data_IF_686232849321
#
_entry.id   IF_686232849321
#
_cell.length_a   1.000
_cell.length_b   1.000
_cell.length_c   1.000
_cell.angle_alpha   90.00
_cell.angle_beta   90.00
_cell.angle_gamma   90.00
#
_symmetry.space_group_name_H-M   'P 1'
#
loop_
_entity.id
_entity.type
_entity.pdbx_description
1 polymer ?
#
# COMPACT_ATOMS: atom_id res chain seq x y z
N UNK A 1 -17.49 9.88 14.68
CA UNK A 1 -18.10 8.57 13.93
C UNK A 1 -16.52 8.35 13.32
N UNK A 2 -16.03 6.61 13.54
CA UNK A 2 -15.07 6.64 13.12
C UNK A 2 -15.35 6.31 11.68
N UNK A 3 -13.91 6.55 10.68
CA UNK A 3 -13.98 6.79 9.39
C UNK A 3 -14.32 5.05 8.60
N UNK A 4 -15.75 5.84 7.67
CA UNK A 4 -16.05 3.76 6.70
C UNK A 4 -15.57 4.45 5.30
N UNK A 5 -14.84 3.91 4.88
CA UNK A 5 -14.33 3.12 3.54
C UNK A 5 -15.33 2.57 2.77
N UNK A 6 -16.48 3.02 3.15
CA UNK A 6 -17.99 2.46 1.87
C UNK A 6 -17.60 3.07 0.46
N UNK A 7 -18.92 2.78 -0.11
CA UNK A 7 -19.10 3.27 -1.57
C UNK A 7 -19.05 4.73 -1.81
N UNK A 8 -19.66 5.60 -0.75
CA UNK A 8 -19.96 6.80 -0.79
C UNK A 8 -18.39 7.50 -0.90
N UNK A 9 -17.42 6.75 0.00
CA UNK A 9 -16.09 7.43 0.03
C UNK A 9 -15.58 7.27 -1.06
N UNK A 10 -15.78 5.96 -1.33
CA UNK A 10 -14.76 5.67 -2.68
C UNK A 10 -15.27 6.42 -4.53
N UNK A 11 -16.72 6.61 -4.27
CA UNK A 11 -17.22 7.45 -5.16
C UNK A 11 -17.38 8.88 -5.17
N UNK A 12 -17.04 9.65 -3.36
CA UNK A 12 -16.45 10.93 -3.72
C UNK A 12 -15.08 11.10 -4.01
N UNK A 13 -14.10 10.47 -3.34
CA UNK A 13 -12.64 10.27 -3.61
C UNK A 13 -12.25 9.69 -4.61
N UNK A 14 -12.18 8.97 -5.41
CA UNK A 14 -11.56 8.38 -6.77
C UNK A 14 -12.84 8.51 -7.85
N UNK A 15 -13.80 9.22 -7.60
CA UNK A 15 -14.66 8.77 -9.31
C UNK A 15 -15.11 10.41 -9.13
N UNK A 16 -15.59 11.03 -8.36
CA UNK A 16 -16.12 12.90 -8.69
C UNK A 16 -14.77 13.49 -8.20
N UNK A 17 -14.09 13.36 -7.74
CA UNK A 17 -12.94 13.97 -7.30
C UNK A 17 -11.17 13.59 -7.85
N UNK A 18 -11.42 12.43 -8.48
CA UNK A 18 -10.39 12.08 -9.46
C UNK A 18 -9.05 12.20 -8.69
N UNK A 19 -8.81 11.28 -7.56
CA UNK A 19 -7.22 11.38 -6.81
C UNK A 19 -6.78 10.25 -7.92
N UNK A 20 -5.58 10.77 -8.11
CA UNK A 20 -4.96 10.46 -8.97
C UNK A 20 -4.93 9.92 -10.65
N UNK A 21 -4.14 10.63 -11.67
CA UNK A 21 -4.75 10.14 -13.17
C UNK A 21 -4.30 8.72 -12.95
N UNK A 22 -4.93 8.14 -14.07
CA UNK A 22 -4.39 6.43 -14.43
C UNK A 22 -2.92 6.42 -14.37
N UNK A 23 -2.54 7.78 -15.70
CA UNK A 23 -1.16 7.97 -15.90
C UNK A 23 -0.45 8.21 -15.12
N UNK A 24 -0.73 8.88 -14.09
CA UNK A 24 0.14 9.11 -13.05
C UNK A 24 0.61 7.19 -11.84
N UNK A 25 -0.69 6.90 -11.98
CA UNK A 25 -0.71 5.80 -11.29
C UNK A 25 0.41 4.89 -12.00
N UNK A 26 -0.01 4.63 -13.50
CA UNK A 26 0.88 3.67 -14.39
C UNK A 26 2.53 4.20 -13.87
N UNK A 27 2.81 5.14 -14.30
CA UNK A 27 4.36 5.70 -13.95
C UNK A 27 4.53 5.62 -12.63
N UNK A 28 4.13 5.27 -11.72
CA UNK A 28 4.40 5.22 -10.22
C UNK A 28 4.82 3.72 -10.17
N UNK A 29 3.52 2.94 -10.37
CA UNK A 29 3.92 1.26 -10.75
C UNK A 29 4.97 1.02 -11.48
N UNK A 30 5.12 1.68 -12.45
CA UNK A 30 6.55 1.59 -13.71
C UNK A 30 7.53 1.47 -12.69
N UNK A 31 7.67 2.27 -11.94
CA UNK A 31 9.14 3.31 -11.21
C UNK A 31 9.32 2.16 -9.85
N UNK A 32 8.49 1.79 -9.36
CA UNK A 32 8.20 0.52 -7.94
C UNK A 32 8.67 -0.98 -8.72
N UNK A 33 8.01 -1.11 -9.51
CA UNK A 33 8.71 -2.19 -10.07
C UNK A 33 9.91 -2.24 -10.72
N UNK A 34 10.60 -1.53 -11.72
CA UNK A 34 12.10 -1.18 -11.97
C UNK A 34 12.94 -1.12 -10.81
N UNK A 35 12.70 -0.16 -9.80
CA UNK A 35 13.34 -0.32 -8.39
C UNK A 35 13.27 -1.81 -7.88
N UNK A 36 12.25 -2.20 -7.90
CA UNK A 36 12.04 -3.66 -7.23
C UNK A 36 13.37 -4.65 -8.09
N UNK A 37 12.88 -4.81 -8.90
CA UNK A 37 13.87 -5.53 -10.34
C UNK A 37 15.18 -5.18 -10.32
N UNK A 38 15.52 -4.03 -10.20
CA UNK A 38 16.97 -3.53 -10.18
C UNK A 38 17.47 -4.26 -8.77
N UNK A 39 17.27 -4.68 -7.66
CA UNK A 39 17.59 -4.96 -6.11
C UNK A 39 17.26 -6.68 -6.48
N UNK A 40 16.39 -7.19 -6.73
CA UNK A 40 16.14 -8.58 -6.51
C UNK A 40 16.82 -9.17 -8.04
N UNK A 41 17.59 -8.56 -9.09
CA UNK A 41 18.12 -8.84 -10.13
C UNK A 41 17.78 -9.93 -11.23
N UNK A 42 16.08 -9.87 -11.14
CA UNK A 42 15.12 -10.46 -11.42
C UNK A 42 14.27 -9.72 -11.80
N UNK A 43 13.50 -10.34 -13.04
CA UNK A 43 11.27 -9.83 -12.82
C UNK A 43 11.05 -10.50 -11.30
N UNK A 44 9.89 -9.48 -11.28
CA UNK A 44 9.03 -9.45 -10.09
C UNK A 44 8.22 -11.17 -10.16
N UNK A 45 7.84 -11.79 -9.47
CA UNK A 45 6.88 -12.94 -9.05
C UNK A 45 5.72 -12.76 -8.37
N UNK A 46 5.75 -11.86 -7.49
CA UNK A 46 4.66 -11.36 -6.11
C UNK A 46 4.67 -10.32 -5.69
N UNK A 47 3.71 -9.52 -5.58
CA UNK A 47 3.06 -8.00 -5.15
C UNK A 47 2.01 -8.07 -3.74
N UNK A 48 2.16 -7.61 -2.34
CA UNK A 48 1.34 -7.56 -1.71
C UNK A 48 0.88 -5.83 -1.64
N UNK A 49 0.25 -5.69 -1.35
CA UNK A 49 -0.89 -4.39 -1.98
C UNK A 49 -1.45 -4.16 -0.55
N UNK A 50 -0.80 -3.49 0.49
CA UNK A 50 -1.68 -3.14 1.65
C UNK A 50 -2.34 -2.12 1.95
N UNK A 51 -3.58 -2.21 2.17
CA UNK A 51 -4.79 -0.61 1.85
C UNK A 51 -4.95 -0.58 0.61
N UNK A 52 -5.06 -1.70 -0.02
CA UNK A 52 -4.86 -1.90 -1.41
C UNK A 52 -6.94 -0.99 -2.33
N UNK A 53 -7.52 -0.70 -1.16
CA UNK A 53 -8.53 0.06 -1.86
C UNK A 53 -9.56 -1.29 -2.76
N UNK A 54 -9.98 -0.54 -3.86
CA UNK A 54 -10.25 -1.07 -5.02
C UNK A 54 -9.53 -1.88 -6.00
N UNK A 55 -7.70 -1.86 -5.57
CA UNK A 55 -7.16 -2.47 -6.23
C UNK A 55 -6.42 -2.23 -7.21
N UNK A 56 -6.38 -1.12 -6.83
CA UNK A 56 -5.64 0.33 -8.61
C UNK A 56 -4.49 -0.02 -9.00
N UNK A 57 -3.51 -0.53 -8.36
CA UNK A 57 -2.31 -1.07 -8.45
C UNK A 57 -2.40 -2.53 -9.86
N UNK A 58 -3.37 -3.19 -9.20
CA UNK A 58 -3.06 -4.69 -10.04
C UNK A 58 -3.01 -4.65 -11.26
N UNK A 59 -4.20 -3.91 -12.31
CA UNK A 59 -4.14 -3.84 -13.18
C UNK A 59 -2.75 -3.48 -14.08
N UNK A 60 -2.16 -2.26 -13.50
CA UNK A 60 -0.93 -1.74 -14.64
C UNK A 60 0.40 -2.84 -13.48
N UNK A 61 0.46 -3.19 -12.76
CA UNK A 61 1.10 -4.37 -12.00
C UNK A 61 1.08 -5.07 -13.71
N UNK A 62 -0.28 -5.99 -13.83
CA UNK A 62 -0.16 -7.26 -14.61
C UNK A 62 0.06 -6.61 -16.21
N UNK A 63 0.11 -5.35 -16.56
CA UNK A 63 0.45 -5.02 -17.87
C UNK A 63 1.69 -5.15 -18.07
N UNK A 64 2.64 -4.80 -17.22
CA UNK A 64 3.94 -4.90 -17.10
C UNK A 64 4.62 -6.25 -16.80
N UNK A 65 3.62 -6.81 -15.74
CA UNK A 65 4.21 -8.83 -15.84
C UNK A 65 3.30 -9.71 -15.49
N UNK A 66 2.64 -10.19 -16.55
CA UNK A 66 1.34 -10.83 -16.64
C UNK A 66 1.51 -12.09 -16.02
N UNK A 67 2.36 -12.76 -15.54
CA UNK A 67 2.30 -13.81 -14.80
C UNK A 67 2.44 -13.31 -12.86
N UNK A 68 2.53 -12.06 -12.94
CA UNK A 68 2.65 -12.20 -11.32
C UNK A 68 1.29 -12.61 -10.45
N UNK A 69 1.85 -12.55 -9.55
CA UNK A 69 1.01 -13.09 -8.03
C UNK A 69 0.76 -11.96 -7.46
N UNK A 70 -0.41 -11.36 -7.34
CA UNK A 70 -1.07 -10.30 -6.59
C UNK A 70 -1.83 -10.52 -5.66
N UNK A 71 -2.09 -9.92 -4.63
CA UNK A 71 -2.59 -9.72 -3.38
C UNK A 71 -3.35 -8.38 -2.88
N UNK A 72 -3.87 -8.34 -2.41
CA UNK A 72 -4.03 -6.78 -1.89
C UNK A 72 -4.92 -7.31 -1.02
N UNK A 73 -4.79 -6.20 0.55
CA UNK A 73 -5.50 -6.34 1.51
C UNK A 73 -5.90 -4.66 2.07
N UNK A 74 -6.75 -4.90 2.49
CA UNK A 74 -7.96 -4.02 3.28
C UNK A 74 -8.55 -3.88 4.05
N UNK A 75 -9.35 -2.69 4.82
CA UNK A 75 -10.11 -3.02 5.75
C UNK A 75 -11.75 -2.71 5.41
N UNK A 76 -11.21 -2.20 4.34
CA UNK A 76 -13.00 -1.75 2.95
C UNK A 76 -13.61 -3.16 3.26
N UNK A 77 -14.74 -3.30 3.57
CA UNK A 77 -15.85 -4.64 3.40
C UNK A 77 -16.60 -4.00 2.26
N UNK A 78 -16.79 -2.62 1.24
CA UNK A 78 -17.28 -2.15 0.41
C UNK A 78 -16.40 -3.21 -0.83
N UNK A 79 -15.17 -2.40 -0.32
CA UNK A 79 -13.80 -2.76 -1.90
C UNK A 79 -14.05 -4.49 -1.75
N UNK A 80 -13.94 -5.11 -0.88
CA UNK A 80 -13.38 -6.63 -0.55
C UNK A 80 -14.90 -7.28 -1.60
N UNK A 81 -16.25 -6.81 -0.79
CA UNK A 81 -17.14 -7.48 -1.26
C UNK A 81 -17.61 -7.38 -2.81
N UNK A 82 -17.28 -6.54 -3.34
CA UNK A 82 -17.21 -5.84 -4.76
C UNK A 82 -16.30 -6.18 -5.73
N UNK A 83 -15.03 -6.35 -5.30
CA UNK A 83 -13.82 -6.34 -6.11
C UNK A 83 -12.85 -7.45 -5.68
N UNK A 84 -13.03 -8.26 -4.58
CA UNK A 84 -12.84 -9.03 -4.14
C UNK A 84 -12.07 -10.56 -4.78
N UNK A 85 -13.29 -11.17 -5.28
CA UNK A 85 -12.79 -12.22 -6.15
C UNK A 85 -12.14 -12.09 -7.71
N UNK A 86 -12.82 -10.83 -7.93
CA UNK A 86 -12.14 -10.54 -9.37
C UNK A 86 -10.65 -9.95 -9.53
N UNK A 87 -10.31 -9.35 -8.42
CA UNK A 87 -9.04 -8.71 -8.27
C UNK A 87 -8.39 -9.30 -6.83
N UNK A 88 -7.83 -10.64 -6.70
CA UNK A 88 -7.71 -11.24 -5.76
C UNK A 88 -7.58 -10.16 -4.19
N UNK A 89 -8.86 -9.45 -4.08
CA UNK A 89 -8.50 -8.91 -2.40
C UNK A 89 -9.25 -9.64 -1.58
N UNK A 90 -8.46 -9.27 -0.48
CA UNK A 90 -9.14 -10.09 0.64
C UNK A 90 -9.25 -9.09 2.24
N UNK A 91 -9.94 -9.13 3.10
CA UNK A 91 -10.91 -8.39 4.02
C UNK A 91 -9.31 -8.90 5.02
N UNK A 92 -8.64 -7.50 5.53
CA UNK A 92 -7.51 -7.53 6.38
C UNK A 92 -7.27 -6.16 6.66
N UNK A 93 -7.24 -5.30 7.93
CA UNK A 93 -7.19 -4.18 8.55
C UNK A 93 -5.73 -4.31 8.33
N UNK A 94 -4.60 -3.02 8.55
CA UNK A 94 -3.17 -2.75 8.89
C UNK A 94 -3.03 -3.51 10.04
N UNK A 95 -3.45 -3.06 10.93
CA UNK A 95 -3.35 -3.68 12.13
C UNK A 95 -3.18 -5.14 12.53
N UNK A 96 -3.76 -5.91 11.77
CA UNK A 96 -4.29 -7.55 11.53
C UNK A 96 -3.21 -8.22 10.35
N UNK A 97 -2.22 -7.68 10.47
CA UNK A 97 -1.20 -8.22 8.93
C UNK A 97 -0.30 -9.35 9.79
N UNK A 98 -0.28 -9.50 11.20
CA UNK A 98 0.02 -10.41 11.70
C UNK A 98 -0.67 -12.25 11.31
N UNK A 99 -2.25 -11.90 11.14
CA UNK A 99 -2.84 -12.58 10.79
C UNK A 99 -2.55 -13.29 9.27
N UNK A 100 -1.80 -13.08 8.29
CA UNK A 100 -1.24 -13.10 6.95
C UNK A 100 0.40 -14.03 7.09
N UNK A 101 -0.25 -15.34 6.55
CA UNK A 101 0.73 -16.29 6.40
C UNK A 101 0.92 -16.81 5.13
N UNK A 102 1.71 -16.02 4.30
CA UNK A 102 1.76 -16.67 2.78
C UNK A 102 3.22 -17.61 2.96
N UNK A 103 2.94 -18.26 1.86
CA UNK A 103 3.69 -19.95 1.85
C UNK A 103 5.38 -18.39 1.13
N UNK A 104 5.64 -18.24 1.11
CA UNK A 104 6.79 -17.57 0.50
C UNK A 104 6.64 -15.54 0.98
N UNK A 105 7.33 -14.90 1.53
CA UNK A 105 7.27 -13.46 1.46
C UNK A 105 7.10 -12.83 0.27
N UNK A 106 7.17 -11.84 -0.07
CA UNK A 106 6.40 -10.99 -1.66
C UNK A 106 8.00 -9.93 -1.82
N UNK A 107 7.74 -10.53 -3.41
CA UNK A 107 8.75 -9.67 -4.04
C UNK A 107 8.98 -8.31 -3.63
N UNK A 108 7.77 -7.44 -4.02
CA UNK A 108 7.42 -6.02 -3.67
C UNK A 108 6.01 -5.99 -2.52
N UNK A 109 6.26 -5.36 -1.58
CA UNK A 109 4.92 -4.79 -0.76
C UNK A 109 4.96 -3.43 -1.31
N UNK A 110 3.29 -2.79 -1.29
CA UNK A 110 3.24 -1.59 -1.63
C UNK A 110 2.40 -1.06 -0.62
N UNK A 111 2.95 -0.04 0.38
CA UNK A 111 1.73 0.42 0.97
C UNK A 111 1.67 2.11 0.36
N UNK A 112 0.87 2.72 -0.20
CA UNK A 112 0.69 3.94 -0.32
C UNK A 112 -0.70 4.61 -0.31
N UNK A 113 -0.91 5.64 0.53
CA UNK A 113 -1.93 6.75 0.49
C UNK A 113 -2.38 6.14 2.36
N UNK A 114 -1.92 5.18 3.34
CA UNK A 114 -2.53 4.65 4.00
C UNK A 114 -1.84 4.96 5.20
N UNK A 115 -0.47 5.11 5.59
CA UNK A 115 -0.18 5.01 7.03
C UNK A 115 -0.17 6.01 7.77
N UNK A 116 -0.62 7.30 7.14
CA UNK A 116 -0.98 9.10 7.45
C UNK A 116 -2.13 8.60 8.08
N UNK A 117 -2.98 7.97 8.26
CA UNK A 117 -4.26 7.65 8.59
C UNK A 117 -4.44 6.63 10.24
N UNK A 118 -3.04 5.62 10.33
CA UNK A 118 -2.99 4.68 11.19
C UNK A 118 -2.76 5.42 12.34
N UNK A 119 -2.96 4.91 13.86
CA UNK A 119 -2.50 5.40 15.46
C UNK A 119 -0.92 4.89 15.27
N UNK A 120 0.03 5.47 15.79
CA UNK A 120 1.12 5.12 16.46
C UNK A 120 1.47 3.76 16.52
N UNK A 121 0.71 3.39 17.23
CA UNK A 121 0.69 1.62 18.02
C UNK A 121 0.42 0.96 16.95
N UNK A 122 -0.81 1.31 16.31
CA UNK A 122 -1.08 0.10 14.89
C UNK A 122 -0.25 0.37 14.11
N UNK A 123 0.24 1.39 13.35
CA UNK A 123 1.45 1.34 12.92
C UNK A 123 2.77 0.83 12.57
N UNK A 124 3.12 1.27 13.93
CA UNK A 124 4.53 0.33 14.32
C UNK A 124 4.57 -1.08 14.54
N UNK A 125 2.74 -1.73 14.87
CA UNK A 125 2.94 -3.20 15.00
C UNK A 125 2.73 -3.62 13.33
N UNK A 126 1.89 -3.08 12.41
CA UNK A 126 2.13 -3.41 10.99
C UNK A 126 3.57 -3.21 10.19
N UNK A 127 4.23 -2.06 9.86
CA UNK A 127 5.79 -2.09 9.65
C UNK A 127 6.22 -3.04 9.97
N UNK A 128 6.39 -3.65 11.29
CA UNK A 128 7.27 -4.92 11.81
C UNK A 128 6.79 -6.63 11.22
N UNK A 129 5.16 -6.32 10.44
CA UNK A 129 4.56 -7.19 10.07
C UNK A 129 5.39 -7.14 8.15
N UNK A 130 5.28 -5.98 7.77
CA UNK A 130 5.61 -5.75 6.30
C UNK A 130 6.90 -6.41 6.40
N UNK A 131 7.92 -6.23 7.63
CA UNK A 131 9.77 -6.77 7.03
C UNK A 131 9.40 -8.01 7.32
N UNK A 132 8.54 -8.62 8.02
CA UNK A 132 8.17 -10.66 7.67
C UNK A 132 7.76 -10.76 6.36
N UNK A 133 6.92 -9.65 6.01
CA UNK A 133 5.95 -10.61 4.59
C UNK A 133 6.65 -9.87 3.13
N UNK A 134 7.81 -9.13 3.11
CA UNK A 134 8.46 -8.33 1.97
C UNK A 134 9.84 -8.85 2.22
N UNK A 135 10.11 -9.73 1.28
CA UNK A 135 12.30 -10.04 0.82
C UNK A 135 13.22 -9.09 0.05
N UNK A 136 11.98 -8.79 -0.30
CA UNK A 136 12.59 -7.93 -1.42
C UNK A 136 12.21 -6.21 -1.66
N UNK A 137 11.60 -5.58 -1.82
CA UNK A 137 11.16 -4.12 -1.70
C UNK A 137 10.24 -3.69 -1.24
N UNK A 138 9.73 -2.87 -0.20
CA UNK A 138 8.53 -2.49 0.31
C UNK A 138 8.44 -0.69 -0.31
N UNK A 139 7.88 -0.70 -0.93
CA UNK A 139 7.34 0.84 -1.50
C UNK A 139 5.92 1.37 -0.23
N UNK A 140 6.72 2.69 0.35
CA UNK A 140 5.94 3.31 1.38
C UNK A 140 5.53 4.71 0.94
N UNK A 141 4.95 4.80 0.75
CA UNK A 141 4.32 6.12 0.70
C UNK A 141 3.33 6.55 2.10
N UNK A 142 3.61 7.80 1.99
CA UNK A 142 2.66 8.35 3.17
C UNK A 142 2.82 10.27 3.16
N UNK A 143 1.56 10.87 3.24
CA UNK A 143 2.11 12.08 3.52
C UNK A 143 2.78 12.69 5.06
N UNK A 144 3.20 14.03 4.86
CA UNK A 144 4.41 14.35 6.09
C UNK A 144 3.60 15.83 6.14
N UNK A 145 4.04 16.43 7.53
CA UNK A 145 3.79 17.88 7.77
C UNK A 145 4.50 18.68 6.74
N UNK A 146 5.05 18.93 5.93
CA UNK A 146 5.46 19.47 4.73
C UNK A 146 4.91 19.07 3.24
N UNK A 147 3.79 18.61 3.49
CA UNK A 147 2.90 17.94 2.39
C UNK A 147 1.72 18.73 2.15
N UNK A 148 1.27 19.06 1.12
CA UNK A 148 0.32 20.24 1.00
C UNK A 148 -1.04 19.10 0.38
N UNK A 149 -1.47 18.64 1.62
CA UNK A 149 -2.73 17.19 1.21
C UNK A 149 -3.93 17.85 0.79
N UNK A 150 -4.08 17.33 -0.19
CA UNK A 150 -5.27 17.81 -1.03
C UNK A 150 -6.11 16.22 -1.06
N UNK A 151 -7.52 16.40 -0.09
CA UNK A 151 -8.25 14.62 -0.04
C UNK A 151 -8.69 14.78 0.85
N UNK A 152 -9.30 14.01 1.32
CA UNK A 152 -9.65 13.24 2.66
C UNK A 152 -9.17 13.42 3.58
N UNK A 153 -8.90 14.74 4.76
CA UNK A 153 -8.63 15.13 6.00
C UNK A 153 -8.57 14.40 7.34
N UNK A 154 -10.19 13.73 7.05
CA UNK A 154 -10.65 12.66 8.09
C UNK A 154 -9.65 11.93 8.94
N UNK A 155 -9.31 11.86 9.93
CA UNK A 155 -8.15 11.37 10.57
C UNK A 155 -6.72 11.38 10.09
N UNK A 156 -6.92 12.34 9.60
CA UNK A 156 -4.79 12.90 8.93
C UNK A 156 -4.50 13.19 10.29
N UNK A 157 -3.31 12.63 10.47
CA UNK A 157 -2.22 12.10 11.46
C UNK A 157 -0.81 12.82 10.65
N UNK A 158 -0.94 13.79 10.95
CA UNK A 158 0.46 15.35 10.68
C UNK A 158 1.85 14.61 11.36
N UNK A 159 2.55 14.21 10.80
CA UNK A 159 3.58 13.92 11.47
C UNK A 159 4.86 14.30 10.65
N UNK A 160 6.02 14.68 11.13
CA UNK A 160 7.48 15.02 10.38
C UNK A 160 8.26 13.60 9.42
N UNK A 161 8.44 13.97 8.66
CA UNK A 161 9.39 12.84 7.70
C UNK A 161 10.46 12.38 8.63
N UNK A 162 10.98 12.68 9.23
CA UNK A 162 11.78 12.72 10.51
C UNK A 162 11.06 11.39 11.51
N UNK A 163 10.08 11.88 11.72
CA UNK A 163 9.54 10.36 12.38
C UNK A 163 9.23 9.13 11.40
N UNK A 164 8.64 9.16 10.36
CA UNK A 164 8.80 8.26 9.73
C UNK A 164 10.14 7.18 9.36
N UNK A 165 10.69 8.19 9.18
CA UNK A 165 12.24 7.66 9.24
C UNK A 165 12.66 6.65 10.25
N UNK A 166 12.56 7.09 11.45
CA UNK A 166 12.96 6.55 12.68
C UNK A 166 12.02 5.29 12.63
N UNK A 167 10.47 5.53 12.58
CA UNK A 167 9.94 4.17 12.81
C UNK A 167 10.18 3.11 11.81
N UNK A 168 10.44 3.82 10.42
CA UNK A 168 10.94 2.23 9.55
C UNK A 168 12.27 1.57 9.81
N UNK A 169 13.28 2.37 10.56
CA UNK A 169 14.79 2.48 11.03
C UNK A 169 14.40 1.22 12.25
N UNK A 170 13.76 1.64 12.69
CA UNK A 170 13.44 0.60 14.02
C UNK A 170 12.85 -0.90 13.70
N UNK A 171 11.51 -0.57 12.58
CA UNK A 171 11.36 -2.29 11.65
C UNK A 171 12.42 -2.23 10.78
N UNK A 172 13.51 -2.37 11.19
CA UNK A 172 14.28 -2.69 10.17
C UNK A 172 14.68 -2.69 8.25
N UNK A 173 13.97 -1.45 8.15
CA UNK A 173 14.02 -1.22 6.87
C UNK A 173 15.33 -0.25 6.45
N UNK A 174 16.14 -0.18 5.10
CA UNK A 174 16.92 0.15 5.09
C UNK A 174 16.57 1.16 3.59
N UNK A 175 16.93 2.14 3.68
CA UNK A 175 16.59 3.29 2.39
C UNK A 175 17.22 2.75 1.29
N UNK A 176 16.56 2.53 0.21
CA UNK A 176 17.50 1.64 -0.96
C UNK A 176 18.14 3.13 -1.38
N UNK A 177 19.64 2.84 -1.88
CA UNK A 177 20.45 3.70 -2.37
C UNK A 177 20.78 3.12 -3.58
N UNK A 178 20.93 3.59 -4.45
CA UNK A 178 21.79 3.60 -6.14
C UNK A 178 23.09 4.26 -5.75
#
# INVERSE_FOLDING_TARGET
>A
MPKRYDADYFDTWYRRRGMGSPAALQRKVAMAVAIAEYFLGRPLRSVLDVGCGEGAWRAPLLELRPKLRYLGVDSSEYAIARYGARRNLQFLPFGDLAALQPASPFDLLVCSDVMHYLPDAELRAGLREIERLCDGVAYLETFTTDDDVVGDLQDLRRRPAAWYRREFDRAGFVPARG
#
